data_IF_574188962976
#
_entry.id   IF_574188962976
#
_cell.length_a   1.000
_cell.length_b   1.000
_cell.length_c   1.000
_cell.angle_alpha   90.00
_cell.angle_beta   90.00
_cell.angle_gamma   90.00
#
_symmetry.space_group_name_H-M   'P 1'
#
loop_
_entity.id
_entity.type
_entity.pdbx_description
1 polymer ?
#
# COMPACT_ATOMS: atom_id res chain seq x y z
N UNK A 1 -19.64 12.38 12.08
CA UNK A 1 -18.88 11.75 12.99
C UNK A 1 -18.30 10.27 12.44
N UNK A 2 -16.65 10.34 12.76
CA UNK A 2 -15.80 8.76 11.75
C UNK A 2 -16.37 7.62 12.28
N UNK A 3 -16.64 6.54 11.58
CA UNK A 3 -16.73 5.32 11.87
C UNK A 3 -15.42 4.56 11.60
N UNK A 4 -14.71 4.66 12.85
CA UNK A 4 -13.78 3.63 12.71
C UNK A 4 -14.14 2.22 12.86
N UNK A 5 -14.13 1.53 11.43
CA UNK A 5 -14.21 -0.18 11.80
C UNK A 5 -13.37 -0.92 11.14
N UNK A 6 -12.10 -0.90 11.88
CA UNK A 6 -11.20 -2.59 11.99
C UNK A 6 -11.11 -3.14 13.50
N UNK A 7 -12.01 -3.83 13.60
CA UNK A 7 -11.30 -4.88 14.42
C UNK A 7 -10.13 -5.14 14.22
N UNK A 8 -8.90 -5.33 14.51
CA UNK A 8 -8.02 -6.05 14.34
C UNK A 8 -7.82 -7.49 14.79
N UNK A 9 -8.34 -8.44 14.54
CA UNK A 9 -7.71 -9.92 15.30
C UNK A 9 -6.48 -10.24 15.35
N UNK A 10 -6.14 -9.69 16.22
CA UNK A 10 -4.83 -10.15 17.02
C UNK A 10 -5.14 -12.23 17.31
N UNK A 11 -3.97 -12.61 16.44
CA UNK A 11 -3.68 -14.16 16.61
C UNK A 11 -2.43 -13.91 17.55
N UNK A 12 -2.24 -14.08 18.61
CA UNK A 12 -1.09 -14.19 19.19
C UNK A 12 -0.01 -15.91 18.94
N UNK A 13 0.62 -15.84 18.64
CA UNK A 13 1.86 -16.65 19.21
C UNK A 13 3.15 -16.65 18.55
N UNK A 14 4.29 -15.87 18.92
CA UNK A 14 5.18 -15.52 18.94
C UNK A 14 6.52 -16.87 18.18
N UNK A 15 6.88 -16.06 16.70
CA UNK A 15 8.33 -15.95 16.47
C UNK A 15 8.44 -14.72 16.14
N UNK A 16 10.21 -14.46 16.33
CA UNK A 16 10.55 -12.91 16.19
C UNK A 16 10.05 -12.03 14.90
N UNK A 17 9.88 -11.26 14.99
CA UNK A 17 9.72 -10.08 13.99
C UNK A 17 7.67 -10.05 13.58
N UNK A 18 7.23 -9.28 13.64
CA UNK A 18 6.11 -9.02 13.45
C UNK A 18 5.93 -9.23 11.96
N UNK A 19 4.82 -10.54 11.19
CA UNK A 19 5.06 -10.81 10.15
C UNK A 19 3.61 -10.28 9.04
N UNK A 20 2.95 -9.26 10.16
CA UNK A 20 1.60 -8.66 10.00
C UNK A 20 1.71 -7.16 9.96
N UNK A 21 0.90 -6.68 8.76
CA UNK A 21 0.78 -5.08 9.09
C UNK A 21 1.54 -4.53 8.89
N UNK A 22 2.44 -4.56 8.05
CA UNK A 22 3.94 -3.80 7.84
C UNK A 22 4.68 -3.94 6.51
N UNK A 23 5.00 -2.88 6.03
CA UNK A 23 5.75 -3.05 4.53
C UNK A 23 7.20 -2.63 4.93
N UNK A 24 8.38 -3.38 4.14
CA UNK A 24 9.68 -2.44 4.16
C UNK A 24 9.67 -1.72 3.67
N UNK A 25 9.23 -0.32 4.07
CA UNK A 25 10.16 0.78 3.05
C UNK A 25 11.34 1.11 3.29
N UNK A 26 12.06 1.65 1.86
CA UNK A 26 13.78 1.97 2.03
C UNK A 26 13.24 3.64 1.51
N UNK A 27 14.22 4.53 1.87
CA UNK A 27 14.14 5.97 1.28
C UNK A 27 15.77 5.91 0.56
N UNK A 28 15.95 6.68 -0.41
CA UNK A 28 17.00 7.14 -0.92
C UNK A 28 16.92 8.46 -1.23
N UNK A 29 18.11 8.85 -1.79
CA UNK A 29 18.52 10.52 -1.54
C UNK A 29 18.56 10.70 -3.70
N UNK A 30 17.53 11.77 -4.11
CA UNK A 30 17.42 11.75 -5.48
C UNK A 30 15.67 11.18 -5.57
N UNK A 31 15.86 11.00 -7.23
CA UNK A 31 14.82 10.34 -8.06
C UNK A 31 15.27 10.38 -9.10
N UNK A 32 15.24 9.13 -9.99
CA UNK A 32 15.22 8.74 -11.33
C UNK A 32 14.41 7.93 -12.25
N UNK A 33 14.34 8.42 -13.43
CA UNK A 33 13.34 7.06 -14.04
C UNK A 33 14.64 6.93 -15.28
N UNK A 34 14.11 5.58 -15.06
CA UNK A 34 15.29 4.35 -16.13
C UNK A 34 14.72 4.48 -17.74
N UNK A 35 15.32 3.70 -18.55
CA UNK A 35 15.25 4.04 -19.73
C UNK A 35 13.50 3.42 -20.31
N UNK A 36 13.39 2.06 -19.24
CA UNK A 36 11.87 1.82 -19.21
C UNK A 36 11.18 2.44 -19.12
N UNK A 37 10.97 3.57 -18.40
CA UNK A 37 10.15 4.70 -17.68
C UNK A 37 9.56 4.15 -16.45
N UNK A 38 10.35 3.36 -15.94
CA UNK A 38 10.26 2.88 -14.03
C UNK A 38 11.17 3.93 -13.13
N UNK A 39 10.28 4.02 -12.36
CA UNK A 39 10.79 4.94 -10.64
C UNK A 39 11.87 3.71 -10.26
N UNK A 40 13.36 4.22 -10.89
CA UNK A 40 14.88 3.16 -10.18
C UNK A 40 15.53 3.96 -9.14
N UNK A 41 16.09 3.18 -8.50
CA UNK A 41 17.00 3.77 -7.07
C UNK A 41 18.08 3.43 -7.83
N UNK A 42 18.67 2.64 -8.79
CA UNK A 42 19.91 2.40 -9.26
C UNK A 42 20.93 3.49 -9.46
N UNK A 43 22.08 3.70 -8.30
CA UNK A 43 22.71 4.84 -8.52
C UNK A 43 22.18 5.48 -7.34
N UNK A 44 21.49 5.49 -6.76
CA UNK A 44 20.38 6.69 -5.28
C UNK A 44 21.74 6.40 -3.98
N UNK A 45 21.68 6.99 -3.38
CA UNK A 45 22.37 6.95 -2.44
C UNK A 45 21.20 6.25 -1.27
N UNK A 46 21.23 4.94 -0.67
CA UNK A 46 20.23 4.90 0.26
C UNK A 46 20.23 5.26 1.39
N UNK A 47 19.71 5.91 2.36
CA UNK A 47 19.49 6.70 3.36
C UNK A 47 19.08 5.85 4.60
N UNK A 48 17.84 5.00 4.45
CA UNK A 48 17.58 3.95 5.50
C UNK A 48 16.17 3.07 5.24
N UNK A 49 15.98 2.24 6.32
CA UNK A 49 14.97 1.49 5.44
C UNK A 49 13.63 1.41 6.69
N UNK A 50 12.83 1.51 6.99
CA UNK A 50 11.99 1.42 8.30
C UNK A 50 10.92 0.74 8.24
N UNK A 51 9.85 0.31 8.82
CA UNK A 51 8.30 -0.28 8.30
C UNK A 51 7.08 0.42 8.36
N UNK A 52 6.64 0.22 7.27
CA UNK A 52 5.60 1.03 7.06
C UNK A 52 4.09 0.40 6.95
N UNK A 53 3.00 0.18 7.70
CA UNK A 53 2.20 -0.47 7.99
C UNK A 53 1.29 -0.26 6.98
N UNK A 54 1.42 0.79 6.50
CA UNK A 54 0.36 1.30 5.48
C UNK A 54 0.48 2.62 4.56
N UNK A 55 0.44 2.71 3.36
CA UNK A 55 0.81 4.20 2.55
C UNK A 55 -0.12 5.02 2.77
N UNK A 56 -0.37 5.52 3.47
CA UNK A 56 -1.35 6.63 3.88
C UNK A 56 -1.07 7.82 4.20
N UNK A 57 0.08 8.60 3.33
CA UNK A 57 0.79 9.73 3.70
C UNK A 57 0.76 10.95 3.36
N UNK A 58 -0.88 11.16 3.11
CA UNK A 58 -1.60 13.02 2.86
C UNK A 58 -2.64 13.08 3.75
N UNK A 59 -2.81 14.28 4.40
CA UNK A 59 -3.64 14.68 4.56
C UNK A 59 -5.26 15.37 4.32
N UNK A 60 -5.10 15.25 2.77
CA UNK A 60 -5.96 15.73 1.78
C UNK A 60 -5.69 17.53 1.57
N UNK A 61 -4.48 17.60 2.10
CA UNK A 61 -4.37 19.36 1.86
C UNK A 61 -2.85 19.39 0.95
N UNK A 62 -3.16 20.85 0.22
CA UNK A 62 -1.73 21.21 -0.58
C UNK A 62 -0.52 21.56 0.15
N UNK A 63 -0.90 21.52 1.12
CA UNK A 63 0.85 22.07 2.05
C UNK A 63 1.27 20.99 3.12
N UNK A 64 0.35 19.66 2.66
CA UNK A 64 1.26 18.60 3.41
C UNK A 64 3.23 18.17 2.91
N UNK A 65 3.38 17.82 3.89
CA UNK A 65 4.85 17.70 3.83
C UNK A 65 5.20 16.08 4.55
N UNK A 66 5.65 14.77 3.71
CA UNK A 66 5.77 14.02 4.32
C UNK A 66 7.37 14.25 4.19
N UNK A 67 7.73 13.45 5.60
CA UNK A 67 9.26 13.61 6.15
C UNK A 67 9.97 12.18 6.56
N UNK A 68 10.19 11.44 5.66
CA UNK A 68 10.67 9.73 5.88
C UNK A 68 11.99 10.17 6.07
N UNK A 69 12.13 9.73 7.39
CA UNK A 69 13.29 9.68 7.55
C UNK A 69 14.52 11.50 7.59
N UNK A 70 13.46 11.96 7.79
CA UNK A 70 14.51 13.59 8.17
C UNK A 70 14.29 14.56 6.83
N UNK A 71 14.17 13.43 5.49
CA UNK A 71 14.26 14.41 4.08
C UNK A 71 13.44 14.87 3.79
N UNK A 72 13.39 16.26 3.25
CA UNK A 72 12.01 16.91 2.73
C UNK A 72 12.02 16.61 1.04
N UNK A 73 13.06 16.74 0.27
CA UNK A 73 12.87 17.27 -0.81
C UNK A 73 13.57 15.95 -1.53
N UNK A 74 13.42 15.85 -2.85
CA UNK A 74 14.31 15.01 -4.04
C UNK A 74 14.98 13.66 -3.19
N UNK A 75 13.44 12.83 -3.18
CA UNK A 75 14.13 11.21 -2.57
C UNK A 75 12.89 10.74 -3.03
N UNK A 76 13.30 9.29 -3.24
CA UNK A 76 12.26 8.39 -3.43
C UNK A 76 12.08 6.94 -2.52
N UNK A 77 10.81 6.84 -2.28
CA UNK A 77 10.68 5.82 -1.17
C UNK A 77 10.06 4.45 -2.38
N UNK A 78 10.81 3.16 -1.83
CA UNK A 78 9.94 2.17 -2.30
C UNK A 78 9.63 1.39 -1.16
N UNK A 79 8.44 0.40 -1.75
CA UNK A 79 7.85 -0.48 -0.35
C UNK A 79 7.82 -1.73 -1.22
N UNK A 80 8.32 -3.01 -0.19
CA UNK A 80 8.90 -4.11 -0.56
C UNK A 80 7.70 -5.44 0.37
N UNK A 81 7.10 -6.00 0.16
CA UNK A 81 5.78 -6.84 0.50
C UNK A 81 4.98 -7.69 -0.06
N UNK A 82 3.99 -7.97 0.68
CA UNK A 82 2.95 -8.62 0.22
C UNK A 82 1.48 -8.14 0.38
N UNK A 83 0.84 -8.10 -1.01
CA UNK A 83 -1.11 -7.84 -0.86
C UNK A 83 -1.56 -9.46 -0.21
N UNK A 84 -2.48 -9.13 0.80
CA UNK A 84 -3.10 -10.64 1.13
C UNK A 84 -4.20 -10.56 0.72
N UNK A 85 -5.08 -11.12 -0.35
CA UNK A 85 -5.86 -11.02 -1.20
C UNK A 85 -6.92 -12.10 -0.54
N UNK A 86 -8.26 -11.76 -0.38
CA UNK A 86 -9.60 -12.57 0.67
C UNK A 86 -10.13 -13.48 -0.40
N UNK A 87 -10.24 -12.91 -1.76
CA UNK A 87 -11.04 -13.97 -2.86
C UNK A 87 -10.20 -13.92 -4.21
N UNK A 88 -10.56 -14.37 -4.79
CA UNK A 88 -10.43 -14.27 -6.25
C UNK A 88 -11.34 -12.91 -7.03
N UNK A 89 -10.98 -12.61 -7.69
CA UNK A 89 -11.51 -11.54 -8.51
C UNK A 89 -10.58 -10.31 -9.00
N UNK A 90 -11.50 -9.03 -9.93
CA UNK A 90 -11.11 -7.74 -10.20
C UNK A 90 -10.67 -7.12 -8.71
N UNK A 91 -9.53 -6.55 -8.37
CA UNK A 91 -9.20 -5.43 -7.75
C UNK A 91 -8.58 -4.20 -8.40
N UNK A 92 -9.64 -3.15 -7.92
CA UNK A 92 -8.93 -1.70 -8.63
C UNK A 92 -8.51 -0.98 -7.74
N UNK A 93 -7.57 -0.73 -8.22
CA UNK A 93 -6.36 0.27 -7.44
C UNK A 93 -6.37 1.49 -7.73
N UNK A 94 -6.14 2.46 -6.53
CA UNK A 94 -6.02 3.97 -7.15
C UNK A 94 -4.56 4.72 -6.09
N UNK A 95 -4.21 5.52 -6.78
CA UNK A 95 -3.13 6.50 -5.95
C UNK A 95 -3.60 7.38 -5.74
N UNK A 96 -2.55 8.66 -5.03
CA UNK A 96 -2.84 10.09 -5.01
C UNK A 96 -1.26 10.56 -4.30
N UNK A 97 -0.84 10.56 -5.61
CA UNK A 97 0.56 11.06 -5.23
C UNK A 97 1.26 12.77 -5.86
N UNK A 98 1.95 13.21 -5.13
CA UNK A 98 2.65 14.39 -5.54
C UNK A 98 3.84 14.05 -5.05
N UNK A 99 4.91 13.80 -5.78
CA UNK A 99 5.02 13.72 -7.38
C UNK A 99 4.53 12.16 -7.78
N UNK A 100 5.62 11.24 -8.24
CA UNK A 100 5.33 10.07 -9.50
C UNK A 100 5.44 8.61 -8.33
N UNK A 101 4.38 7.52 -9.17
CA UNK A 101 4.43 6.92 -8.47
C UNK A 101 4.12 5.40 -9.30
N UNK A 102 4.62 4.32 -9.00
CA UNK A 102 4.48 3.03 -9.86
C UNK A 102 4.05 1.74 -8.48
N UNK A 103 2.71 1.18 -9.05
CA UNK A 103 2.93 0.15 -8.39
C UNK A 103 2.83 -1.60 -8.92
N UNK A 104 3.55 -2.15 -8.78
CA UNK A 104 3.66 -3.62 -9.13
C UNK A 104 3.17 -4.36 -7.84
N UNK A 105 2.00 -5.16 -8.35
CA UNK A 105 1.71 -6.71 -7.95
C UNK A 105 2.37 -8.14 -8.84
N UNK A 106 2.90 -8.44 -8.27
CA UNK A 106 3.57 -9.64 -8.69
C UNK A 106 4.55 -8.88 -9.84
N UNK A 107 4.26 -9.61 -11.10
CA UNK A 107 5.31 -9.24 -12.36
C UNK A 107 4.19 -8.16 -13.36
N UNK A 108 3.11 -7.49 -12.35
CA UNK A 108 2.15 -6.99 -13.85
C UNK A 108 2.45 -5.29 -12.82
N UNK A 109 2.49 -4.31 -14.15
CA UNK A 109 2.83 -2.81 -13.63
C UNK A 109 1.24 -2.64 -13.36
N UNK A 110 0.32 -2.46 -12.32
CA UNK A 110 -1.00 -1.84 -12.10
C UNK A 110 -1.29 -0.34 -11.97
N UNK A 111 -0.36 0.09 -11.28
CA UNK A 111 -0.59 1.26 -11.66
C UNK A 111 0.97 2.17 -11.92
N UNK A 112 0.81 2.99 -13.09
CA UNK A 112 2.15 3.92 -13.77
C UNK A 112 1.72 4.95 -13.80
N UNK A 113 2.44 5.55 -13.37
CA UNK A 113 1.85 7.43 -13.15
C UNK A 113 3.43 7.88 -12.29
N UNK A 114 4.84 7.91 -13.31
CA UNK A 114 5.89 8.17 -12.83
C UNK A 114 5.91 9.53 -13.30
N UNK A 115 5.10 10.53 -12.97
CA UNK A 115 5.08 11.67 -13.93
C UNK A 115 6.05 12.88 -12.50
N UNK A 116 5.99 14.02 -13.04
CA UNK A 116 6.13 15.77 -12.26
C UNK A 116 4.43 15.72 -12.48
N UNK A 117 4.42 16.26 -10.98
CA UNK A 117 2.84 16.61 -11.11
C UNK A 117 2.37 16.98 -9.63
N UNK A 118 2.02 18.05 -9.46
CA UNK A 118 1.00 18.37 -8.06
C UNK A 118 0.10 16.93 -8.06
N UNK A 119 -0.43 16.83 -6.30
CA UNK A 119 -1.64 15.56 -5.89
C UNK A 119 -2.35 15.19 -7.19
N UNK A 120 -1.82 13.98 -8.59
CA UNK A 120 -2.56 13.67 -9.26
C UNK A 120 -3.20 12.25 -9.01
N UNK A 121 -3.95 11.62 -9.81
CA UNK A 121 -4.36 10.50 -9.41
C UNK A 121 -4.39 9.22 -10.38
N UNK A 122 -3.57 7.82 -9.81
CA UNK A 122 -3.31 6.64 -10.43
C UNK A 122 -4.57 6.02 -10.29
N UNK A 123 -4.69 5.48 -11.52
CA UNK A 123 -5.36 3.97 -11.42
C UNK A 123 -5.35 2.90 -12.06
N UNK A 124 -5.44 1.44 -11.61
CA UNK A 124 -5.14 0.25 -11.81
C UNK A 124 -5.90 -0.34 -11.50
N UNK A 125 -5.72 -1.81 -12.19
CA UNK A 125 -6.78 -3.01 -12.22
C UNK A 125 -6.05 -4.35 -11.79
N UNK A 126 -5.98 -5.05 -11.13
CA UNK A 126 -5.50 -6.28 -10.95
C UNK A 126 -6.16 -7.48 -11.18
N UNK A 127 -6.36 -8.75 -11.60
CA UNK A 127 -6.99 -9.66 -11.63
C UNK A 127 -6.20 -11.00 -10.77
N UNK A 128 -6.83 -10.62 -9.49
CA UNK A 128 -6.27 -11.35 -8.63
C UNK A 128 -6.32 -13.00 -7.75
N UNK A 129 -6.04 -14.09 -7.72
CA UNK A 129 -6.51 -15.07 -6.95
C UNK A 129 -6.28 -15.06 -5.86
N UNK A 130 -6.90 -15.47 -4.70
CA UNK A 130 -6.95 -15.51 -3.25
C UNK A 130 -5.56 -15.76 -2.61
N UNK A 131 -5.08 -15.24 -1.96
CA UNK A 131 -3.58 -15.71 -1.33
C UNK A 131 -2.72 -14.54 -1.32
N UNK A 132 -1.30 -14.42 -1.32
CA UNK A 132 -0.02 -13.15 -1.48
C UNK A 132 -0.09 -13.40 -2.50
N UNK A 133 0.36 -11.99 -2.87
CA UNK A 133 1.11 -11.43 -3.76
C UNK A 133 1.79 -10.68 -4.01
N UNK A 134 2.99 -10.43 -4.37
CA UNK A 134 4.19 -9.63 -4.26
C UNK A 134 4.35 -8.21 -4.39
N UNK A 135 4.10 -7.34 -3.72
CA UNK A 135 3.93 -5.77 -4.01
C UNK A 135 5.16 -5.05 -3.75
N UNK A 136 5.51 -4.53 -4.82
CA UNK A 136 6.35 -3.32 -5.12
C UNK A 136 5.77 -1.40 -5.38
N UNK A 137 6.14 -0.42 -4.59
CA UNK A 137 5.64 0.23 -4.40
C UNK A 137 6.76 1.23 -4.63
N UNK A 138 7.15 2.13 -5.71
CA UNK A 138 7.65 3.15 -5.88
C UNK A 138 7.79 4.63 -5.93
N UNK A 139 7.49 5.32 -5.47
CA UNK A 139 7.34 6.98 -5.31
C UNK A 139 8.64 7.93 -5.25
N UNK A 140 8.21 9.19 -5.30
CA UNK A 140 9.58 9.86 -5.67
C UNK A 140 8.52 11.24 -5.52
N UNK A 141 9.12 12.12 -4.80
CA UNK A 141 9.29 13.63 -4.64
C UNK A 141 10.47 14.35 -5.06
N UNK A 142 10.04 15.46 -6.24
CA UNK A 142 10.69 16.37 -6.69
C UNK A 142 10.01 17.95 -6.04
N UNK A 143 10.77 18.29 -5.17
CA UNK A 143 10.55 19.44 -4.69
C UNK A 143 9.10 19.84 -4.15
N UNK A 144 9.29 21.01 -3.14
CA UNK A 144 8.14 21.91 -2.45
C UNK A 144 7.40 20.93 -1.20
N UNK A 145 5.31 20.11 -2.34
CA UNK A 145 4.98 19.50 -0.98
C UNK A 145 4.62 17.90 -1.71
N UNK A 146 4.10 17.34 -0.67
CA UNK A 146 4.48 15.58 -0.93
C UNK A 146 3.30 15.09 -0.19
N UNK A 147 3.06 13.97 -0.82
CA UNK A 147 2.22 12.74 -0.33
C UNK A 147 1.87 11.46 -1.06
N UNK A 148 1.56 10.52 -0.61
CA UNK A 148 1.16 9.51 -0.86
C UNK A 148 0.57 8.57 -0.36
N UNK A 149 -0.73 8.31 -1.27
CA UNK A 149 -1.64 7.64 -0.34
C UNK A 149 -1.66 5.84 -1.61
N UNK A 150 -2.08 4.60 -1.03
CA UNK A 150 -2.89 4.19 -1.74
C UNK A 150 -4.30 3.17 -1.32
N UNK A 151 -4.74 3.11 -2.08
CA UNK A 151 -6.74 2.96 -1.91
C UNK A 151 -6.83 1.67 -3.15
N UNK A 152 -7.55 0.94 -2.52
CA UNK A 152 -8.12 0.23 -3.27
C UNK A 152 -9.69 -0.16 -3.21
N UNK A 153 -10.32 -1.02 -4.04
CA UNK A 153 -12.01 -1.79 -3.93
C UNK A 153 -11.24 -3.13 -4.64
N UNK A 154 -11.67 -4.19 -3.27
CA UNK A 154 -12.24 -5.44 -3.35
C UNK A 154 -12.50 -5.59 -4.60
N UNK A 155 -13.20 -6.93 -5.00
CA UNK A 155 -14.30 -6.87 -5.75
C UNK A 155 -15.57 -7.20 -4.77
N UNK A 156 -16.44 -6.25 -5.68
CA UNK A 156 -17.98 -5.89 -4.80
C UNK A 156 -17.58 -4.49 -4.37
N UNK A 157 -16.95 -3.96 -3.68
CA UNK A 157 -16.65 -2.87 -3.50
C UNK A 157 -17.55 -1.56 -3.98
N UNK A 158 -18.00 -1.02 -3.67
CA UNK A 158 -18.13 0.50 -4.14
C UNK A 158 -16.97 1.64 -4.13
N UNK A 159 -16.71 1.96 -2.88
CA UNK A 159 -16.17 3.11 -2.35
C UNK A 159 -14.25 2.60 -2.08
N UNK A 160 -13.76 3.41 -2.49
CA UNK A 160 -12.81 3.92 -2.40
C UNK A 160 -12.09 3.65 -0.64
N UNK A 161 -10.84 2.39 -0.44
CA UNK A 161 -10.49 2.40 0.86
C UNK A 161 -9.14 2.52 1.39
N UNK A 162 -8.33 3.45 1.81
CA UNK A 162 -6.91 2.81 1.74
C UNK A 162 -6.96 1.40 2.70
N UNK A 163 -5.90 1.38 1.60
CA UNK A 163 -5.59 -0.30 1.80
C UNK A 163 -4.89 -0.82 3.05
N UNK A 164 -5.65 -1.56 3.87
CA UNK A 164 -5.42 -1.66 5.40
C UNK A 164 -4.20 -2.14 5.24
N UNK A 165 -3.62 -2.30 6.58
CA UNK A 165 -2.49 -2.30 7.22
C UNK A 165 -2.31 -4.30 7.55
N UNK A 166 -3.91 -4.65 7.85
CA UNK A 166 -4.14 -6.05 8.01
C UNK A 166 -4.02 -6.93 6.66
N UNK A 167 -3.75 -6.49 5.74
CA UNK A 167 -3.54 -6.97 4.41
C UNK A 167 -1.98 -6.72 3.96
N UNK A 168 -1.17 -6.47 4.63
CA UNK A 168 -0.23 -5.64 4.27
C UNK A 168 0.99 -6.37 5.09
N UNK A 169 1.87 -7.49 4.46
CA UNK A 169 2.94 -8.69 5.00
C UNK A 169 4.27 -8.14 4.61
N UNK A 170 5.43 -7.99 5.60
CA UNK A 170 7.00 -7.99 5.14
C UNK A 170 7.37 -9.41 4.58
N UNK A 171 6.73 -10.58 4.81
CA UNK A 171 7.00 -11.72 4.53
C UNK A 171 5.33 -12.80 4.13
N UNK A 172 5.39 -13.92 3.14
CA UNK A 172 4.41 -14.59 3.22
C UNK A 172 4.53 -15.32 4.66
N UNK A 173 3.22 -15.02 5.18
CA UNK A 173 3.04 -15.86 6.34
C UNK A 173 3.28 -17.51 5.78
N UNK A 174 3.35 -18.46 7.08
CA UNK A 174 3.61 -19.94 6.51
C UNK A 174 2.15 -20.32 6.15
N UNK A 175 1.87 -21.11 5.03
CA UNK A 175 0.48 -21.31 4.81
C UNK A 175 -0.58 -21.61 5.54
N UNK A 176 -0.49 -21.86 6.84
CA UNK A 176 -1.68 -22.06 8.40
C UNK A 176 -1.50 -20.53 8.92
N UNK A 177 -0.67 -19.96 8.36
CA UNK A 177 -1.59 -18.44 9.23
C UNK A 177 -1.80 -17.29 7.58
N UNK A 178 -1.82 -17.91 6.58
CA UNK A 178 -2.52 -16.94 5.74
C UNK A 178 -4.35 -17.80 5.44
N UNK A 179 -4.21 -18.87 6.21
CA UNK A 179 -5.77 -19.14 6.29
C UNK A 179 -6.24 -18.62 7.17
N UNK A 180 -5.43 -18.40 8.12
CA UNK A 180 -6.02 -17.71 9.67
C UNK A 180 -6.62 -16.33 9.50
N UNK A 181 -5.89 -15.75 8.89
CA UNK A 181 -5.69 -14.28 8.00
C UNK A 181 -6.98 -14.05 7.28
N UNK A 182 -7.06 -14.80 6.02
CA UNK A 182 -8.28 -14.86 5.46
C UNK A 182 -9.59 -14.67 5.80
N UNK A 183 -9.32 -16.05 6.79
CA UNK A 183 -10.29 -16.54 7.76
C UNK A 183 -11.08 -15.17 8.01
N UNK A 184 -10.28 -14.39 8.97
CA UNK A 184 -10.33 -13.29 9.68
C UNK A 184 -11.19 -11.94 9.35
N UNK A 185 -10.56 -11.77 7.85
CA UNK A 185 -10.76 -10.33 7.35
C UNK A 185 -12.64 -10.97 6.36
N UNK A 186 -12.94 -12.28 6.23
CA UNK A 186 -13.98 -12.64 5.74
C UNK A 186 -14.96 -12.32 6.92
N UNK A 187 -14.47 -13.19 8.20
CA UNK A 187 -15.82 -12.74 8.99
C UNK A 187 -15.89 -11.05 9.33
N UNK A 188 -14.78 -10.52 9.25
CA UNK A 188 -15.03 -9.08 9.61
C UNK A 188 -16.09 -8.29 8.60
N UNK A 189 -16.29 -8.72 7.15
CA UNK A 189 -16.54 -8.08 6.35
C UNK A 189 -18.28 -8.64 6.37
N UNK A 190 -18.13 -9.79 6.54
CA UNK A 190 -19.56 -10.71 6.86
C UNK A 190 -20.52 -10.23 8.44
N UNK A 191 -19.67 -9.91 9.61
CA UNK A 191 -20.28 -8.87 10.70
C UNK A 191 -20.73 -7.58 10.32
N UNK A 192 -20.42 -6.88 9.23
CA UNK A 192 -20.72 -5.76 8.76
C UNK A 192 -22.43 -5.60 8.20
N UNK A 193 -22.17 -6.46 7.17
CA UNK A 193 -22.85 -6.56 6.77
C UNK A 193 -24.72 -7.08 7.11
N UNK A 194 -24.52 -7.40 8.12
CA UNK A 194 -25.78 -7.73 9.31
C UNK A 194 -26.03 -6.75 10.00
N UNK A 195 -25.57 -5.77 10.44
CA UNK A 195 -25.87 -4.65 10.75
C UNK A 195 -26.53 -3.64 9.86
N UNK A 196 -26.78 -3.80 9.33
CA UNK A 196 -27.93 -2.78 7.96
C UNK A 196 -28.83 -3.32 7.47
N UNK A 197 -28.89 -4.25 8.13
CA UNK A 197 -30.62 -5.33 7.73
C UNK A 197 -31.70 -4.98 8.81
N UNK A 198 -31.69 -4.40 9.91
CA UNK A 198 -32.51 -4.26 11.13
C UNK A 198 -33.18 -2.60 11.37
N UNK A 199 -33.65 -1.90 10.62
CA UNK A 199 -34.49 -0.62 10.71
C UNK A 199 -35.67 -0.90 10.18
#
# INVERSE_FOLDING_TARGET
MKANWLAALVLGSAVAGNAWGDLRADVYSGWQIDLSGNISTVGLTHLGTFVDPQIDHWDNTQGYRWNPLGVDELYTVTWAGYLLVPADGVYEFRSVSDDGIQVFIGDQTVINNPGLQWYGEGLGSATLTAGAHALDVRFYENFTYDGVILQWKPPGATEWAIVPAGVLVTQVPEPGAVALALVGLAVAAGVSRRRQGDA
#
